data_IF_869073777795
#
_entry.id   IF_869073777795
#
_cell.length_a   1.000
_cell.length_b   1.000
_cell.length_c   1.000
_cell.angle_alpha   90.00
_cell.angle_beta   90.00
_cell.angle_gamma   90.00
#
_symmetry.space_group_name_H-M   'P 1'
#
loop_
_entity.id
_entity.type
_entity.pdbx_description
1 polymer ?
#
# COMPACT_ATOMS: atom_id res chain seq x y z
N UNK A 1 3.82 11.43 7.76
CA UNK A 1 3.37 10.47 8.21
C UNK A 1 4.76 9.73 7.81
N UNK A 2 5.12 8.81 8.31
CA UNK A 2 6.83 8.09 8.05
C UNK A 2 6.24 7.13 7.24
N UNK A 3 5.32 6.21 7.52
CA UNK A 3 4.22 4.99 6.77
C UNK A 3 4.47 5.09 5.57
N UNK A 4 4.16 6.20 4.91
CA UNK A 4 4.12 5.90 2.87
C UNK A 4 5.70 5.66 2.82
N UNK A 5 6.40 6.23 3.11
CA UNK A 5 7.96 5.64 2.84
C UNK A 5 7.96 4.39 3.15
N UNK A 6 7.80 3.93 4.29
CA UNK A 6 7.63 2.64 4.98
C UNK A 6 6.78 1.34 4.27
N UNK A 7 5.84 1.25 3.45
CA UNK A 7 5.38 0.92 3.18
C UNK A 7 5.86 1.01 1.20
N UNK A 8 5.82 1.57 0.81
CA UNK A 8 7.11 2.17 -0.58
C UNK A 8 8.35 0.89 -0.55
N UNK A 9 9.23 1.11 0.33
CA UNK A 9 10.53 0.70 0.83
C UNK A 9 9.97 -1.32 1.24
N UNK A 10 9.28 -1.33 1.83
CA UNK A 10 8.53 -2.60 1.96
C UNK A 10 8.57 -3.66 0.94
N UNK A 11 7.72 -2.79 0.41
CA UNK A 11 7.22 -3.01 -1.04
C UNK A 11 8.21 -3.29 -2.50
N UNK A 12 9.60 -2.27 -2.12
CA UNK A 12 10.72 -2.75 -2.67
C UNK A 12 11.81 -3.88 -2.26
N UNK A 13 11.47 -3.98 -0.67
CA UNK A 13 12.64 -4.98 -0.59
C UNK A 13 11.75 -6.17 -0.74
N UNK A 14 10.57 -6.65 -0.54
CA UNK A 14 9.98 -7.88 -0.56
C UNK A 14 9.91 -8.20 -2.21
N UNK A 15 9.71 -7.27 -2.80
CA UNK A 15 9.40 -7.41 -4.36
C UNK A 15 11.40 -7.61 -5.17
N UNK A 16 12.32 -6.82 -4.41
CA UNK A 16 13.65 -7.60 -4.60
C UNK A 16 14.31 -8.76 -4.64
N UNK A 17 13.51 -9.14 -2.83
CA UNK A 17 13.91 -10.39 -2.94
C UNK A 17 12.75 -11.62 -4.02
N UNK A 18 11.96 -11.18 -3.77
CA UNK A 18 11.51 -12.32 -4.74
C UNK A 18 11.96 -12.05 -5.86
N UNK A 19 12.52 -11.15 -7.13
CA UNK A 19 13.11 -11.49 -8.05
C UNK A 19 14.44 -12.15 -8.02
N UNK A 20 15.02 -12.55 -6.85
CA UNK A 20 16.08 -13.31 -6.69
C UNK A 20 15.38 -14.82 -6.36
N UNK A 21 14.13 -14.75 -6.22
CA UNK A 21 13.93 -16.21 -5.91
C UNK A 21 12.69 -17.20 -6.89
N UNK A 22 12.11 -16.14 -7.48
CA UNK A 22 10.94 -16.61 -8.13
C UNK A 22 11.20 -16.45 -9.90
N UNK A 23 11.77 -17.20 -10.46
CA UNK A 23 11.95 -16.85 -12.44
C UNK A 23 11.44 -16.21 -13.22
N UNK A 24 9.65 -16.04 -13.22
CA UNK A 24 9.17 -15.73 -13.80
C UNK A 24 8.80 -14.14 -13.40
N UNK A 25 8.78 -13.56 -11.83
CA UNK A 25 8.56 -12.54 -11.66
C UNK A 25 10.54 -11.57 -11.69
N UNK A 26 10.43 -10.31 -12.62
CA UNK A 26 11.20 -9.84 -12.70
C UNK A 26 11.55 -8.12 -12.52
N UNK A 27 12.41 -7.46 -12.58
CA UNK A 27 12.30 -6.47 -11.71
C UNK A 27 11.31 -5.34 -12.80
N UNK A 28 10.56 -5.33 -13.55
CA UNK A 28 9.98 -4.80 -14.47
C UNK A 28 8.78 -4.29 -13.18
N UNK A 29 8.30 -5.49 -12.47
CA UNK A 29 7.14 -5.74 -11.85
C UNK A 29 7.77 -5.11 -10.04
N UNK A 30 8.61 -4.52 -10.00
CA UNK A 30 8.94 -3.80 -8.44
C UNK A 30 8.39 -2.67 -8.79
N UNK A 31 8.36 -1.62 -9.77
CA UNK A 31 7.97 -0.84 -10.00
C UNK A 31 6.35 -0.57 -9.33
N UNK A 32 5.67 -1.63 -10.15
CA UNK A 32 4.47 -1.75 -9.95
C UNK A 32 4.11 -2.13 -8.69
N UNK A 33 4.59 -3.48 -7.91
CA UNK A 33 4.03 -3.76 -6.87
C UNK A 33 4.43 -2.12 -5.68
N UNK A 34 5.62 -1.31 -5.71
CA UNK A 34 5.54 0.07 -5.19
C UNK A 34 4.57 0.69 -5.44
N UNK A 35 3.81 0.58 -6.34
CA UNK A 35 2.39 1.67 -6.59
C UNK A 35 1.67 1.14 -5.84
N UNK A 36 1.44 -0.22 -5.96
CA UNK A 36 0.31 -0.99 -5.34
C UNK A 36 0.06 -0.51 -3.86
N UNK A 37 1.49 -0.16 -2.90
CA UNK A 37 1.86 0.05 -1.88
C UNK A 37 1.18 1.66 -1.45
N UNK A 38 1.13 2.44 -2.79
CA UNK A 38 0.96 3.64 -2.40
C UNK A 38 -0.84 3.95 -2.54
N UNK A 39 -1.22 2.86 -3.23
CA UNK A 39 -2.92 3.35 -3.50
C UNK A 39 -3.85 3.64 -2.45
N UNK A 40 -3.46 2.84 -0.86
CA UNK A 40 -4.47 3.00 -0.04
C UNK A 40 -3.91 4.19 0.66
N UNK A 41 -2.68 5.12 0.62
CA UNK A 41 -2.31 6.13 0.97
C UNK A 41 -3.05 7.61 -0.19
N UNK A 42 -3.63 7.35 -0.74
CA UNK A 42 -4.11 7.94 -1.38
C UNK A 42 -4.94 8.74 -0.19
N UNK A 43 -5.61 8.40 0.31
CA UNK A 43 -6.62 9.08 1.91
C UNK A 43 -5.97 9.83 2.69
N UNK A 44 -4.32 9.98 2.51
CA UNK A 44 -3.65 11.25 3.10
C UNK A 44 -4.09 12.44 2.56
N UNK A 45 -4.54 12.70 1.31
CA UNK A 45 -5.57 13.89 0.85
C UNK A 45 -5.91 14.73 1.96
N UNK A 46 -6.68 13.97 3.18
CA UNK A 46 -6.94 14.48 4.25
C UNK A 46 -6.13 15.37 5.00
N UNK A 47 -5.14 15.32 4.88
CA UNK A 47 -4.21 16.32 5.71
C UNK A 47 -3.91 17.15 5.02
N UNK A 48 -4.74 17.49 3.70
CA UNK A 48 -4.68 18.76 2.65
C UNK A 48 -5.94 19.75 3.30
N UNK A 49 -7.03 18.53 2.85
CA UNK A 49 -8.40 19.13 2.67
C UNK A 49 -9.37 18.54 4.17
N UNK A 50 -8.89 18.26 5.18
CA UNK A 50 -10.05 17.89 5.90
C UNK A 50 -10.55 16.42 5.62
N UNK A 51 -10.99 15.66 6.41
CA UNK A 51 -11.56 14.26 6.08
C UNK A 51 -12.41 13.99 4.70
N UNK A 52 -12.94 14.79 4.56
CA UNK A 52 -14.04 14.82 3.22
C UNK A 52 -13.84 15.92 2.07
N UNK A 53 -14.05 15.29 1.00
CA UNK A 53 -13.85 16.30 -0.38
C UNK A 53 -15.16 16.17 -0.95
N UNK A 54 -15.64 16.83 -2.22
CA UNK A 54 -16.43 16.89 -3.27
C UNK A 54 -16.08 16.91 -4.72
N UNK A 55 -15.97 16.11 -5.35
CA UNK A 55 -15.92 16.01 -6.39
C UNK A 55 -16.83 15.78 -7.58
N UNK A 56 -17.27 16.77 -8.43
CA UNK A 56 -18.44 16.77 -9.63
C UNK A 56 -19.88 16.67 -8.62
N UNK A 57 -19.82 17.43 -7.31
CA UNK A 57 -21.06 17.62 -6.50
C UNK A 57 -21.17 16.51 -5.63
N UNK A 58 -20.24 14.87 -5.58
CA UNK A 58 -20.23 14.35 -4.79
C UNK A 58 -19.32 14.09 -4.23
N UNK A 59 -19.73 13.97 -2.49
CA UNK A 59 -19.46 14.20 -1.94
C UNK A 59 -19.07 12.92 -0.84
N UNK A 60 -17.33 12.70 -0.92
CA UNK A 60 -16.81 11.32 -0.18
C UNK A 60 -16.05 12.26 0.82
N UNK A 61 -15.22 10.25 1.43
CA UNK A 61 -14.48 10.74 2.83
C UNK A 61 -13.07 10.08 2.39
N UNK A 62 -12.28 10.60 2.62
CA UNK A 62 -10.97 10.34 2.02
C UNK A 62 -10.11 8.82 2.97
N UNK A 63 -11.25 8.72 4.07
CA UNK A 63 -10.98 6.99 4.61
C UNK A 63 -11.43 6.17 3.94
N UNK A 64 -12.78 6.48 3.15
CA UNK A 64 -12.68 5.34 2.25
C UNK A 64 -12.09 4.72 1.26
N UNK A 65 -10.58 5.68 0.73
CA UNK A 65 -10.19 5.08 -0.43
C UNK A 65 -8.72 4.21 0.11
N UNK A 66 -9.09 4.27 1.83
CA UNK A 66 -8.20 2.85 2.39
C UNK A 66 -9.37 1.75 2.17
N UNK A 67 -10.23 1.67 1.65
CA UNK A 67 -11.43 0.06 1.51
C UNK A 67 -10.18 -0.66 0.35
N UNK A 68 -10.69 -1.92 0.80
CA UNK A 68 -10.23 -2.54 -0.29
C UNK A 68 -10.91 -2.45 -1.56
N UNK A 69 -12.28 -2.13 -1.52
CA UNK A 69 -13.49 -1.89 -2.70
C UNK A 69 -12.43 -0.73 -3.75
N UNK A 70 -12.17 0.48 -2.74
CA UNK A 70 -11.43 1.28 -3.19
C UNK A 70 -10.01 1.26 -3.86
N UNK A 71 -9.44 0.52 -3.49
CA UNK A 71 -8.20 -0.28 -3.75
C UNK A 71 -8.60 -1.01 -5.09
N UNK A 72 -9.45 -2.01 -4.86
CA UNK A 72 -9.75 -2.91 -6.58
C UNK A 72 -10.15 -1.59 -7.27
N UNK A 73 -11.04 -0.70 -6.84
CA UNK A 73 -11.16 0.32 -8.44
C UNK A 73 -10.22 1.11 -8.81
N UNK A 74 -9.13 1.25 -7.91
CA UNK A 74 -8.08 1.70 -8.45
C UNK A 74 -7.31 0.76 -8.90
N UNK A 75 -7.27 -0.27 -8.94
CA UNK A 75 -6.14 -1.27 -9.38
C UNK A 75 -7.00 -1.33 -11.06
N UNK A 76 -7.79 -1.39 -10.65
CA UNK A 76 -8.99 -2.05 -12.22
C UNK A 76 -8.68 -0.10 -13.25
N UNK A 77 -8.92 0.54 -12.74
CA UNK A 77 -8.28 2.45 -13.68
C UNK A 77 -6.75 1.78 -13.75
N UNK A 78 -6.21 1.32 -13.23
CA UNK A 78 -4.39 1.84 -13.70
C UNK A 78 -4.22 0.74 -14.72
N UNK A 79 -4.62 -0.43 -14.42
CA UNK A 79 -4.60 -1.55 -15.20
C UNK A 79 -5.29 -1.44 -16.58
N UNK A 80 -6.15 -0.50 -17.37
CA UNK A 80 -6.56 -0.05 -18.03
C UNK A 80 -5.61 0.87 -18.90
N UNK A 81 -4.29 1.06 -18.42
CA UNK A 81 -3.26 1.79 -19.05
C UNK A 81 -2.17 1.11 -19.71
N UNK A 82 -2.57 -0.03 -19.21
CA UNK A 82 -1.57 -1.56 -20.20
C UNK A 82 -2.42 -2.55 -20.91
N UNK A 83 -1.07 -2.84 -21.82
CA UNK A 83 -1.36 -4.15 -22.84
C UNK A 83 -2.60 -5.11 -22.16
N UNK A 84 -3.16 -6.18 -23.18
CA UNK A 84 -3.92 -7.01 -22.53
C UNK A 84 -3.03 -8.37 -21.89
N UNK A 85 -2.17 -8.34 -22.55
CA UNK A 85 -0.81 -9.68 -22.27
C UNK A 85 -0.07 -9.05 -20.78
N UNK A 86 0.08 -8.06 -20.27
CA UNK A 86 0.63 -7.39 -19.03
C UNK A 86 -0.65 -7.59 -17.99
N UNK A 87 -1.76 -6.89 -18.40
CA UNK A 87 -2.60 -7.19 -17.53
C UNK A 87 -2.56 -7.81 -16.11
N UNK A 88 -2.95 -9.13 -16.43
CA UNK A 88 -2.58 -9.64 -14.91
C UNK A 88 -1.44 -9.91 -14.17
N UNK A 89 -0.33 -9.70 -14.79
CA UNK A 89 0.62 -9.30 -13.78
C UNK A 89 0.74 -7.87 -13.38
N UNK A 90 0.32 -6.62 -13.48
CA UNK A 90 -0.22 -5.76 -13.06
C UNK A 90 -0.92 -6.11 -12.16
N UNK A 91 -2.06 -6.39 -12.47
CA UNK A 91 -2.99 -6.61 -11.37
C UNK A 91 -2.65 -7.50 -9.89
N UNK A 92 -1.83 -8.57 -10.69
CA UNK A 92 -1.23 -9.35 -9.74
C UNK A 92 -0.48 -8.39 -8.65
N UNK A 93 0.58 -7.80 -9.18
CA UNK A 93 1.37 -6.54 -8.71
C UNK A 93 1.02 -5.63 -7.54
N UNK A 94 -0.02 -4.77 -8.43
CA UNK A 94 -0.70 -3.91 -7.30
C UNK A 94 -1.55 -4.41 -6.53
N UNK A 95 -2.03 -5.40 -6.41
CA UNK A 95 -2.83 -6.29 -5.52
C UNK A 95 -1.49 -6.69 -4.36
N UNK A 96 -0.23 -7.02 -4.69
CA UNK A 96 0.47 -7.08 -3.52
C UNK A 96 1.06 -6.44 -3.03
N UNK A 97 1.08 -5.42 -3.32
CA UNK A 97 1.29 -3.54 -2.83
C UNK A 97 0.33 -3.55 -1.97
N UNK A 98 -1.02 -3.36 -2.16
CA UNK A 98 -2.35 -3.32 -1.48
C UNK A 98 -2.30 -3.66 -0.17
N UNK A 99 -1.93 -5.32 -0.50
CA UNK A 99 -2.52 -6.43 0.84
C UNK A 99 -1.33 -6.08 2.12
N UNK A 100 0.06 -5.84 1.23
CA UNK A 100 1.45 -5.72 2.01
C UNK A 100 1.03 -4.16 2.87
N UNK A 101 0.64 -3.08 2.29
CA UNK A 101 0.07 -2.20 2.70
C UNK A 101 -1.13 -2.25 4.01
N UNK A 102 -1.88 -2.17 3.17
CA UNK A 102 -2.85 -2.53 4.52
C UNK A 102 -2.71 -3.92 5.71
N UNK A 103 -1.54 -5.09 5.56
CA UNK A 103 -1.24 -5.65 6.49
C UNK A 103 -0.16 -4.88 7.72
N UNK A 104 0.82 -3.98 6.85
CA UNK A 104 1.47 -3.05 7.47
C UNK A 104 0.59 -2.04 8.52
N UNK A 105 -0.34 -1.75 7.78
CA UNK A 105 -1.52 -0.71 8.36
C UNK A 105 -2.21 -1.28 9.57
N UNK A 106 -2.24 -2.63 9.80
CA UNK A 106 -2.57 -3.46 10.73
C UNK A 106 -1.96 -2.92 12.03
N UNK A 107 -0.88 -3.33 11.54
CA UNK A 107 0.14 -2.94 12.88
C UNK A 107 -0.03 -1.50 13.65
N UNK A 108 -0.27 -0.55 13.00
CA UNK A 108 -0.68 0.87 13.83
C UNK A 108 -1.29 1.03 14.86
N UNK A 109 -1.02 1.65 15.89
CA UNK A 109 -1.24 1.68 17.11
C UNK A 109 -2.82 2.67 16.87
N UNK A 110 -3.99 1.93 17.10
CA UNK A 110 -5.33 3.17 17.30
C UNK A 110 -5.94 3.38 18.57
N UNK A 111 -6.73 4.62 18.45
CA UNK A 111 -7.41 4.91 19.90
C UNK A 111 -8.26 4.02 20.39
N UNK A 112 -8.86 3.43 19.51
CA UNK A 112 -10.02 2.54 19.37
C UNK A 112 -9.72 0.95 19.99
N UNK A 113 -8.73 0.69 19.60
CA UNK A 113 -8.06 -0.45 19.10
C UNK A 113 -8.51 -1.35 18.17
N UNK A 114 -8.77 -0.92 17.11
CA UNK A 114 -9.60 -1.00 15.68
C UNK A 114 -8.96 -0.20 14.44
N UNK A 115 -8.71 -1.56 13.37
CA UNK A 115 -8.20 -0.98 12.29
C UNK A 115 -9.81 -0.01 11.50
N UNK A 116 -9.43 0.70 10.72
CA UNK A 116 -10.82 1.10 9.93
C UNK A 116 -11.36 -0.12 9.04
N UNK A 117 -12.45 0.25 8.34
CA UNK A 117 -13.11 -0.81 7.90
C UNK A 117 -12.40 -1.38 6.20
N UNK A 118 -10.89 -1.77 6.48
CA UNK A 118 -10.23 -1.94 5.13
C UNK A 118 -11.14 -3.20 4.94
N UNK A 119 -12.18 -4.13 5.13
CA UNK A 119 -12.77 -5.04 4.42
C UNK A 119 -13.71 -4.74 3.41
N UNK A 120 -14.21 -3.61 3.25
CA UNK A 120 -15.34 -2.63 2.97
C UNK A 120 -14.77 -2.76 1.34
N UNK A 121 -15.97 -3.56 0.49
CA UNK A 121 -17.12 -3.82 0.73
C UNK A 121 -17.80 -4.97 0.97
N UNK A 122 -17.07 -5.72 1.56
CA UNK A 122 -17.14 -7.74 1.94
C UNK A 122 -18.04 -7.50 3.02
N UNK A 123 -17.19 -6.45 3.94
CA UNK A 123 -18.06 -6.39 5.85
C UNK A 123 -17.61 -4.80 5.82
N UNK A 124 -18.43 -4.67 6.81
CA UNK A 124 -17.87 -3.54 7.70
C UNK A 124 -17.00 -3.95 9.07
N UNK A 125 -16.95 -5.21 9.35
CA UNK A 125 -16.11 -5.32 10.14
C UNK A 125 -14.93 -4.72 10.61
N UNK A 126 -14.53 -4.25 11.48
CA UNK A 126 -12.90 -3.42 11.88
C UNK A 126 -12.46 -4.57 12.45
N UNK A 127 -10.92 -4.84 12.06
CA UNK A 127 -10.25 -5.84 12.45
C UNK A 127 -9.23 -4.89 13.53
N UNK A 128 -8.94 -6.37 14.92
CA UNK A 128 -8.53 -5.44 15.82
C UNK A 128 -6.86 -5.07 15.07
N UNK A 129 -6.75 -3.74 15.72
CA UNK A 129 -5.37 -3.91 15.51
C UNK A 129 -3.92 -4.52 16.29
N UNK A 130 -3.15 -4.31 15.75
CA UNK A 130 -2.02 -5.07 15.95
C UNK A 130 -1.12 -3.95 17.17
N UNK A 131 -1.40 -3.17 17.44
CA UNK A 131 -0.55 -2.07 18.28
C UNK A 131 0.94 -1.81 18.26
N UNK A 132 1.43 -1.72 17.63
CA UNK A 132 2.95 -2.03 17.13
C UNK A 132 3.88 -0.70 17.54
N UNK A 133 3.17 0.10 16.30
CA UNK A 133 3.71 1.64 16.40
C UNK A 133 3.04 2.45 16.08
N UNK A 134 3.11 4.10 16.30
CA UNK A 134 2.63 4.97 15.54
C UNK A 134 2.57 5.53 14.41
N UNK A 135 1.19 5.95 13.43
CA UNK A 135 1.89 6.46 12.27
C UNK A 135 2.56 7.22 12.02
N UNK A 136 3.33 8.22 13.19
CA UNK A 136 3.80 9.36 13.28
C UNK A 136 5.37 8.91 13.83
N UNK A 137 5.55 7.84 14.11
CA UNK A 137 6.63 7.33 14.82
C UNK A 137 7.46 7.29 13.04
N UNK A 138 8.94 7.67 13.49
CA UNK A 138 9.82 8.13 12.62
C UNK A 138 10.77 6.67 12.49
N UNK A 139 10.93 5.67 13.34
CA UNK A 139 11.71 4.55 13.55
C UNK A 139 11.06 3.57 12.60
N UNK A 140 10.19 3.04 12.61
CA UNK A 140 9.73 2.51 10.96
C UNK A 140 10.46 2.06 9.84
N UNK A 141 10.39 3.93 9.28
CA UNK A 141 10.90 4.23 7.86
C UNK A 141 12.50 4.10 8.34
N UNK A 142 13.28 4.26 9.50
CA UNK A 142 15.01 4.33 9.68
C UNK A 142 14.92 2.57 9.38
N UNK A 143 14.60 1.75 10.14
CA UNK A 143 14.28 0.84 10.19
C UNK A 143 14.45 -0.01 8.36
N UNK A 144 13.15 -0.19 7.89
CA UNK A 144 13.14 -0.17 6.37
C UNK A 144 14.18 0.63 5.78
N UNK A 145 14.82 1.87 5.92
CA UNK A 145 15.87 2.53 5.11
C UNK A 145 17.10 1.78 5.04
N UNK A 146 17.47 1.38 6.29
CA UNK A 146 18.73 0.69 6.59
C UNK A 146 18.44 -0.61 5.75
N UNK A 147 17.36 -1.72 5.45
CA UNK A 147 17.43 -2.51 5.02
C UNK A 147 17.23 -2.50 3.42
N UNK A 148 16.54 -1.76 3.20
CA UNK A 148 16.42 -1.21 1.53
C UNK A 148 18.05 -1.09 1.16
N UNK A 149 18.63 -0.61 1.93
CA UNK A 149 20.25 0.01 1.34
C UNK A 149 21.04 -1.10 1.43
N UNK A 150 20.26 -2.32 2.27
CA UNK A 150 21.82 -3.42 2.02
C UNK A 150 21.35 -4.13 0.95
N UNK A 151 19.47 -4.35 0.60
CA UNK A 151 19.13 -5.22 0.19
C UNK A 151 19.49 -4.26 -1.39
N UNK A 152 19.79 -3.31 -1.96
CA UNK A 152 20.20 -2.54 -2.89
C UNK A 152 21.00 -2.41 -2.98
N UNK A 153 22.57 -2.85 -2.31
CA UNK A 153 23.91 -2.76 -2.16
C UNK A 153 23.93 -4.55 -2.51
N UNK A 154 23.28 -5.53 -1.78
CA UNK A 154 23.22 -7.17 -2.58
C UNK A 154 22.76 -7.20 -4.07
N UNK A 155 22.02 -6.68 -4.45
CA UNK A 155 21.04 -6.68 -5.72
C UNK A 155 22.27 -5.77 -6.99
N UNK A 156 22.88 -5.14 -6.03
CA UNK A 156 23.83 -4.41 -7.69
C UNK A 156 25.15 -5.21 -7.68
N UNK A 157 25.61 -6.46 -6.58
CA UNK A 157 26.65 -7.03 -6.76
C UNK A 157 26.74 -8.42 -7.75
#
# INVERSE_FOLDING_TARGET
MSDLLTHVLSMYVLSTLAVWQIDWFNRRYVGITMLGAVIPDAAKGLLLTGPEFVVFGIRGSWYALQTIGSAVAFIFAGVLLFQADERPAIVGGLSLGVVTHMFLDLLVIRTDGTAPAYLYPLTWARLPSGDIYLSSDIWPSLIIIGITSIIWYVDRR
#
